data_IF_363136371848
#
_entry.id   IF_363136371848
#
_cell.length_a   1.000
_cell.length_b   1.000
_cell.length_c   1.000
_cell.angle_alpha   90.00
_cell.angle_beta   90.00
_cell.angle_gamma   90.00
#
_symmetry.space_group_name_H-M   'P 1'
#
loop_
_entity.id
_entity.type
_entity.pdbx_description
1 polymer ?
#
# COMPACT_ATOMS: atom_id res chain seq x y z
N UNK A 1 10.47 -3.58 6.80
CA UNK A 1 9.71 -2.40 6.48
C UNK A 1 7.87 -2.87 7.23
N UNK A 2 7.77 -1.40 7.44
CA UNK A 2 6.10 -1.20 7.89
C UNK A 2 5.50 0.05 7.15
N UNK A 3 4.46 0.26 7.45
CA UNK A 3 4.06 1.60 7.06
C UNK A 3 2.45 1.97 7.31
N UNK A 4 2.23 2.91 7.89
CA UNK A 4 0.39 3.44 8.25
C UNK A 4 -0.04 3.71 6.74
N UNK A 5 -1.07 3.31 6.50
CA UNK A 5 -1.94 3.65 5.20
C UNK A 5 -2.99 4.59 5.27
N UNK A 6 -2.89 5.61 5.71
CA UNK A 6 -3.56 6.91 5.86
C UNK A 6 -4.05 7.08 4.51
N UNK A 7 -5.11 7.51 4.02
CA UNK A 7 -5.03 7.96 2.35
C UNK A 7 -5.50 9.36 2.46
N UNK A 8 -5.94 10.37 1.85
CA UNK A 8 -6.56 11.48 1.66
C UNK A 8 -6.85 11.45 -0.15
N UNK A 9 -8.74 11.43 -0.08
CA UNK A 9 -9.19 11.42 -1.69
C UNK A 9 -9.44 12.76 -1.71
N UNK A 10 -9.46 13.22 -3.07
CA UNK A 10 -10.06 14.36 -3.40
C UNK A 10 -10.69 13.99 -4.80
N UNK A 11 -11.97 14.45 -5.48
CA UNK A 11 -12.57 14.36 -6.51
C UNK A 11 -12.07 15.33 -7.48
N UNK A 12 -11.98 15.30 -8.47
CA UNK A 12 -11.33 16.50 -9.39
C UNK A 12 -12.45 16.67 -10.29
N UNK A 13 -13.90 15.73 -10.49
CA UNK A 13 -14.46 16.24 -11.00
C UNK A 13 -14.78 14.69 -12.35
N UNK A 14 -13.15 15.12 -13.67
CA UNK A 14 -13.00 13.69 -13.58
C UNK A 14 -12.20 12.54 -13.74
N UNK A 15 -11.32 13.07 -12.68
CA UNK A 15 -10.58 12.30 -12.09
C UNK A 15 -10.59 12.11 -10.31
N UNK A 16 -10.31 11.01 -9.85
CA UNK A 16 -10.08 10.55 -7.99
C UNK A 16 -8.52 10.76 -8.01
N UNK A 17 -8.42 11.92 -7.00
CA UNK A 17 -6.64 11.39 -6.54
C UNK A 17 -6.49 10.66 -5.38
N UNK A 18 -5.62 10.00 -4.94
CA UNK A 18 -5.32 9.51 -3.52
C UNK A 18 -3.72 9.79 -3.24
N UNK A 19 -3.66 10.57 -2.14
CA UNK A 19 -2.70 11.01 -1.22
C UNK A 19 -1.97 9.94 0.08
N UNK A 20 -1.12 9.48 0.21
CA UNK A 20 -0.39 8.98 0.70
C UNK A 20 -0.25 9.69 2.08
N UNK A 21 -1.02 9.98 3.39
CA UNK A 21 -0.79 10.85 4.36
C UNK A 21 0.77 10.09 5.11
N UNK A 22 0.68 8.76 5.18
CA UNK A 22 1.73 7.99 6.24
C UNK A 22 2.96 7.89 4.94
N UNK A 23 4.34 7.99 5.67
CA UNK A 23 5.62 7.71 5.53
C UNK A 23 5.93 6.20 5.77
N UNK A 24 6.88 5.55 4.47
CA UNK A 24 6.95 4.12 4.64
C UNK A 24 8.75 4.03 5.28
N UNK A 25 8.76 3.35 6.23
CA UNK A 25 10.04 2.96 6.83
C UNK A 25 10.58 1.35 6.20
N UNK A 26 11.87 1.56 6.33
CA UNK A 26 12.35 0.27 5.57
C UNK A 26 14.12 0.10 6.69
N UNK A 27 14.40 -0.64 6.88
CA UNK A 27 15.62 -1.24 7.91
C UNK A 27 15.83 -1.95 6.83
N UNK A 28 17.79 -1.85 6.75
CA UNK A 28 18.45 -2.36 5.90
C UNK A 28 19.80 -2.46 6.61
N UNK A 29 20.09 -3.61 6.87
CA UNK A 29 21.31 -3.96 8.14
C UNK A 29 20.69 -2.94 8.71
N UNK A 30 22.04 -1.84 9.53
CA UNK A 30 21.92 -0.98 10.53
C UNK A 30 21.05 -0.26 10.49
N UNK A 31 20.96 0.16 8.93
CA UNK A 31 20.26 1.99 8.50
C UNK A 31 19.17 1.97 8.48
N UNK A 32 18.29 2.89 8.87
CA UNK A 32 16.90 3.06 9.10
C UNK A 32 16.57 4.61 7.66
N UNK A 33 15.75 3.92 6.49
CA UNK A 33 14.98 4.77 5.58
C UNK A 33 13.73 4.88 5.82
N UNK A 34 13.38 6.29 5.89
CA UNK A 34 12.32 6.90 5.98
C UNK A 34 11.32 7.52 4.51
N UNK A 35 10.54 7.21 3.85
CA UNK A 35 10.25 7.15 2.50
C UNK A 35 8.92 7.99 2.73
N UNK A 36 8.16 8.53 1.82
CA UNK A 36 7.15 9.54 1.11
C UNK A 36 7.15 8.40 0.05
N UNK A 37 5.39 8.49 -0.38
CA UNK A 37 4.76 7.66 -1.42
C UNK A 37 3.92 8.81 -2.54
N UNK A 38 3.93 8.63 -3.99
CA UNK A 38 3.58 9.59 -4.74
C UNK A 38 2.06 9.13 -4.32
N UNK A 39 1.16 10.09 -5.38
CA UNK A 39 -0.50 10.06 -5.51
C UNK A 39 -0.54 9.06 -6.55
N UNK A 40 -1.55 8.35 -6.57
CA UNK A 40 -2.17 7.98 -7.33
C UNK A 40 -3.51 8.38 -7.96
N UNK A 41 -3.53 8.66 -9.41
CA UNK A 41 -4.63 9.46 -9.87
C UNK A 41 -5.86 8.44 -11.07
N UNK A 42 -6.77 7.99 -10.67
CA UNK A 42 -7.67 7.48 -11.52
C UNK A 42 -8.15 8.38 -12.40
N UNK A 43 -7.93 8.97 -13.30
CA UNK A 43 -8.15 9.48 -14.61
C UNK A 43 -9.47 9.19 -15.63
N UNK A 44 -10.77 9.77 -15.99
CA UNK A 44 -11.52 9.24 -16.79
C UNK A 44 -12.34 8.47 -16.29
N UNK A 45 -13.00 8.67 -14.67
CA UNK A 45 -13.62 8.54 -14.65
C UNK A 45 -15.15 8.57 -14.46
N UNK A 46 -15.41 8.98 -15.57
CA UNK A 46 -17.06 9.77 -15.89
C UNK A 46 -16.63 9.47 -17.37
N UNK A 47 -15.59 10.20 -17.95
CA UNK A 47 -15.86 10.51 -19.56
C UNK A 47 -13.93 9.92 -19.74
N UNK A 48 -14.30 9.38 -20.67
CA UNK A 48 -12.62 8.79 -21.92
C UNK A 48 -12.36 7.20 -21.25
N UNK A 49 -11.15 6.89 -21.57
CA UNK A 49 -11.11 5.55 -21.38
C UNK A 49 -9.99 5.81 -19.46
N UNK A 50 -10.67 5.40 -18.44
CA UNK A 50 -10.25 4.94 -17.49
C UNK A 50 -8.70 4.84 -17.72
N UNK A 51 -7.96 5.46 -16.93
CA UNK A 51 -6.33 5.06 -16.59
C UNK A 51 -6.25 5.38 -14.96
N UNK A 52 -4.68 4.27 -14.36
CA UNK A 52 -4.12 4.77 -13.78
C UNK A 52 -2.94 5.58 -13.97
N UNK A 53 -2.60 6.59 -12.81
CA UNK A 53 -1.03 7.21 -13.22
C UNK A 53 -0.99 7.56 -11.92
N UNK A 54 0.35 7.99 -11.63
CA UNK A 54 1.54 7.88 -10.55
C UNK A 54 2.20 9.34 -10.48
N UNK A 55 2.03 10.14 -9.31
CA UNK A 55 2.61 11.34 -9.74
C UNK A 55 2.88 12.02 -8.57
N UNK A 56 4.05 12.97 -8.57
CA UNK A 56 4.55 13.78 -7.30
C UNK A 56 5.59 13.51 -7.15
N UNK A 57 6.10 14.33 -6.14
CA UNK A 57 7.86 13.93 -5.81
C UNK A 57 7.93 13.08 -4.82
N UNK A 58 8.50 12.24 -4.41
CA UNK A 58 8.90 11.23 -3.65
C UNK A 58 10.65 11.55 -3.02
N UNK A 59 10.73 11.61 -1.57
CA UNK A 59 12.50 11.42 -0.97
C UNK A 59 12.10 9.96 -0.07
N UNK A 60 13.13 9.31 -0.16
CA UNK A 60 13.70 8.19 1.09
C UNK A 60 14.61 9.05 1.36
N UNK A 61 14.76 8.98 2.99
CA UNK A 61 16.18 9.14 3.27
C UNK A 61 16.58 8.43 4.77
N UNK A 62 17.76 8.23 4.49
CA UNK A 62 18.02 7.73 6.05
C UNK A 62 18.71 8.55 6.91
N UNK A 63 17.74 8.79 7.80
CA UNK A 63 18.68 10.12 9.02
C UNK A 63 19.73 9.87 9.61
N UNK A 64 20.28 8.99 9.51
CA UNK A 64 21.43 8.77 10.22
C UNK A 64 22.23 9.36 9.71
N UNK A 65 22.41 8.92 7.75
CA UNK A 65 24.02 8.86 6.93
C UNK A 65 23.64 10.07 6.25
N UNK A 66 22.36 11.03 6.07
CA UNK A 66 22.11 11.56 5.25
C UNK A 66 21.53 11.46 3.75
N UNK A 67 22.17 10.21 3.58
CA UNK A 67 21.69 9.86 2.47
C UNK A 67 20.30 9.27 1.72
N UNK A 68 20.05 10.02 0.81
CA UNK A 68 18.84 10.27 0.18
C UNK A 68 18.80 9.57 -1.21
N UNK A 69 17.33 9.69 -1.45
CA UNK A 69 16.97 9.26 -2.92
C UNK A 69 15.44 9.98 -3.29
N UNK A 70 15.84 11.31 -4.13
CA UNK A 70 14.77 12.15 -4.69
C UNK A 70 14.23 11.70 -5.88
N UNK A 71 13.29 11.38 -5.90
CA UNK A 71 12.16 10.96 -7.38
C UNK A 71 10.66 11.78 -7.75
N UNK A 72 11.10 12.06 -8.90
CA UNK A 72 9.84 12.68 -9.56
C UNK A 72 9.02 11.59 -10.45
N UNK A 73 7.85 11.83 -9.96
CA UNK A 73 6.87 11.18 -10.80
C UNK A 73 6.14 11.80 -11.62
N UNK A 74 6.47 11.90 -13.07
CA UNK A 74 5.79 12.88 -14.06
C UNK A 74 4.49 12.33 -14.03
N UNK A 75 2.87 13.29 -13.79
CA UNK A 75 1.78 13.36 -14.30
C UNK A 75 1.72 13.11 -15.67
N UNK A 76 0.37 12.04 -15.79
CA UNK A 76 0.20 11.95 -17.22
C UNK A 76 -0.10 13.21 -18.35
N UNK A 77 0.13 13.80 -19.17
CA UNK A 77 0.56 14.71 -20.01
C UNK A 77 -0.17 14.82 -21.14
N UNK A 78 -1.17 15.60 -22.01
CA UNK A 78 -1.97 15.77 -23.15
C UNK A 78 -1.03 14.94 -24.47
N UNK A 79 0.57 15.09 -24.27
CA UNK A 79 1.54 14.62 -25.32
C UNK A 79 1.85 13.10 -25.07
N UNK A 80 1.31 12.47 -23.77
CA UNK A 80 1.80 11.49 -23.62
C UNK A 80 3.16 10.76 -23.45
N UNK A 81 4.23 12.08 -23.64
CA UNK A 81 5.57 11.77 -23.35
C UNK A 81 6.33 11.72 -22.35
N UNK A 82 5.33 11.88 -21.21
CA UNK A 82 5.91 11.93 -20.10
C UNK A 82 4.91 11.10 -19.29
N UNK A 83 4.18 9.55 -19.79
CA UNK A 83 3.24 8.40 -19.80
C UNK A 83 4.17 7.65 -19.11
N UNK A 84 4.10 7.40 -17.49
CA UNK A 84 4.68 7.10 -16.20
C UNK A 84 6.47 6.76 -16.51
N UNK A 85 6.64 7.99 -16.48
CA UNK A 85 8.24 8.46 -16.33
C UNK A 85 8.38 9.01 -14.92
N UNK A 86 9.06 8.25 -14.35
CA UNK A 86 9.65 8.37 -13.17
C UNK A 86 11.39 8.43 -13.33
N UNK A 87 12.04 9.57 -12.52
CA UNK A 87 13.24 9.94 -12.84
C UNK A 87 13.57 10.59 -11.79
N UNK A 88 15.00 10.68 -11.10
CA UNK A 88 15.16 11.70 -10.17
C UNK A 88 16.84 11.04 -9.75
N UNK A 89 17.47 11.36 -8.54
CA UNK A 89 18.89 11.60 -8.08
C UNK A 89 19.34 10.62 -6.70
N UNK A 90 19.88 9.98 -6.64
CA UNK A 90 20.74 9.57 -5.18
C UNK A 90 22.06 10.47 -4.85
N UNK A 91 21.53 10.77 -3.59
CA UNK A 91 22.56 11.64 -2.54
C UNK A 91 23.10 11.33 -1.80
N UNK A 92 24.65 10.94 -1.91
CA UNK A 92 25.85 10.62 -0.55
C UNK A 92 25.20 11.42 1.09
N UNK A 93 25.98 10.84 1.38
CA UNK A 93 25.73 12.30 2.76
C UNK A 93 26.82 13.01 2.71
N UNK A 94 27.30 13.09 1.53
CA UNK A 94 28.02 15.41 1.04
C UNK A 94 26.80 16.18 1.11
N UNK A 95 25.54 15.40 0.59
CA UNK A 95 24.53 15.69 -0.77
C UNK A 95 25.14 16.17 -2.08
N UNK A 96 26.03 15.03 -2.58
CA UNK A 96 26.28 15.02 -4.04
C UNK A 96 25.52 13.66 -3.96
N UNK A 97 25.43 14.43 -5.54
CA UNK A 97 24.95 13.49 -6.31
C UNK A 97 25.45 12.18 -7.08
N UNK A 98 25.09 11.22 -6.96
CA UNK A 98 26.13 10.06 -7.13
C UNK A 98 25.65 9.00 -8.24
N UNK A 99 23.92 9.06 -8.29
CA UNK A 99 23.25 8.20 -9.44
C UNK A 99 22.26 9.37 -9.92
N UNK A 100 22.14 8.67 -10.88
CA UNK A 100 20.59 9.37 -11.88
C UNK A 100 19.70 8.20 -11.72
N UNK A 101 18.37 8.28 -11.01
CA UNK A 101 17.62 7.13 -11.76
C UNK A 101 16.81 7.36 -12.95
N UNK A 102 16.02 6.47 -13.70
CA UNK A 102 15.40 6.91 -14.88
C UNK A 102 14.61 5.70 -15.15
N UNK A 103 13.22 5.98 -15.69
CA UNK A 103 12.60 4.73 -16.14
C UNK A 103 10.87 4.91 -16.12
N UNK A 104 10.40 3.86 -16.35
CA UNK A 104 8.61 3.71 -16.41
C UNK A 104 8.17 3.06 -15.24
N UNK A 105 7.52 3.74 -14.11
CA UNK A 105 7.15 2.97 -12.95
C UNK A 105 6.15 1.37 -13.43
N UNK A 106 5.73 1.42 -14.68
CA UNK A 106 4.97 0.24 -15.06
C UNK A 106 5.45 -0.41 -15.76
N UNK A 107 7.07 -0.37 -16.26
CA UNK A 107 7.93 -1.41 -17.20
C UNK A 107 8.87 -1.43 -15.79
N UNK A 108 10.07 -0.59 -16.50
CA UNK A 108 11.55 -1.11 -15.65
C UNK A 108 12.16 0.70 -14.89
N UNK A 109 13.09 0.17 -14.22
CA UNK A 109 13.63 1.50 -13.31
C UNK A 109 15.37 1.20 -13.67
N UNK A 110 16.31 2.01 -13.97
CA UNK A 110 17.67 1.56 -14.01
C UNK A 110 17.94 2.74 -13.19
N UNK A 111 18.92 2.81 -12.82
CA UNK A 111 20.23 3.84 -12.39
C UNK A 111 21.70 4.24 -13.15
N UNK A 112 22.05 5.03 -13.35
CA UNK A 112 23.09 5.21 -13.95
C UNK A 112 24.32 6.13 -12.89
N UNK A 113 25.55 5.35 -12.98
CA UNK A 113 26.32 5.70 -11.67
C UNK A 113 27.10 7.43 -13.10
N UNK A 114 27.01 8.35 -12.05
CA UNK A 114 27.32 9.85 -12.44
C UNK A 114 28.75 9.67 -12.51
N UNK A 115 29.88 9.13 -12.23
CA UNK A 115 31.19 9.26 -12.12
C UNK A 115 31.29 8.12 -13.65
N UNK A 116 31.00 6.86 -13.73
CA UNK A 116 31.46 6.10 -14.03
C UNK A 116 30.63 5.47 -15.60
N UNK A 117 29.42 6.46 -15.62
CA UNK A 117 28.48 6.00 -16.63
C UNK A 117 28.11 4.74 -16.93
N UNK A 118 28.13 4.19 -15.62
CA UNK A 118 27.68 2.49 -15.85
C UNK A 118 25.94 2.33 -15.30
N UNK A 119 25.94 1.63 -16.18
CA UNK A 119 24.07 1.74 -15.89
C UNK A 119 23.53 0.16 -15.42
N UNK A 120 23.28 0.55 -13.70
CA UNK A 120 22.51 -0.64 -12.94
C UNK A 120 20.79 -0.85 -13.73
N UNK A 121 20.17 -1.95 -14.35
CA UNK A 121 19.26 -2.34 -13.86
C UNK A 121 18.56 -2.33 -12.21
N UNK A 122 17.60 -1.64 -12.11
CA UNK A 122 17.24 -1.72 -10.66
C UNK A 122 16.13 -2.77 -9.99
N UNK A 123 14.87 -2.35 -11.39
CA UNK A 123 13.59 -2.88 -11.11
C UNK A 123 13.04 -3.13 -12.76
N UNK A 124 12.42 -4.72 -12.68
CA UNK A 124 11.88 -4.57 -13.84
C UNK A 124 10.22 -5.35 -13.59
N UNK A 125 9.48 -5.08 -14.33
CA UNK A 125 7.67 -5.50 -14.11
C UNK A 125 7.90 -7.13 -14.76
N UNK A 126 7.05 -7.83 -13.86
CA UNK A 126 6.67 -9.09 -14.19
C UNK A 126 5.79 -9.11 -15.10
N UNK A 127 6.06 -10.16 -16.10
CA UNK A 127 4.82 -10.37 -17.35
C UNK A 127 3.98 -10.69 -16.80
N UNK A 128 2.64 -10.50 -17.32
CA UNK A 128 0.92 -10.65 -16.66
C UNK A 128 0.93 -11.72 -17.24
N UNK A 129 0.03 -12.00 -16.23
CA UNK A 129 -0.91 -13.54 -16.59
C UNK A 129 -1.56 -13.14 -18.28
N UNK A 130 -1.94 -14.75 -18.48
CA UNK A 130 -2.42 -14.72 -19.84
C UNK A 130 -3.94 -14.28 -20.09
N UNK A 131 -4.28 -14.24 -18.76
CA UNK A 131 -5.75 -14.25 -18.20
C UNK A 131 -5.96 -12.83 -17.55
N UNK A 132 -5.17 -11.79 -17.66
CA UNK A 132 -5.09 -11.21 -16.73
C UNK A 132 -6.41 -9.99 -17.01
N UNK A 133 -6.26 -9.78 -18.14
CA UNK A 133 -8.29 -8.94 -18.39
C UNK A 133 -9.34 -9.45 -17.63
N UNK A 134 -9.49 -10.93 -17.72
CA UNK A 134 -10.93 -11.54 -17.21
C UNK A 134 -10.33 -11.84 -15.83
N UNK A 135 -9.19 -11.16 -15.04
CA UNK A 135 -9.45 -11.71 -14.09
C UNK A 135 -9.23 -9.93 -13.29
N UNK A 136 -9.66 -8.95 -13.63
CA UNK A 136 -9.56 -8.03 -12.98
C UNK A 136 -8.28 -7.13 -13.12
N UNK A 137 -7.19 -7.24 -13.88
CA UNK A 137 -6.08 -6.65 -14.09
C UNK A 137 -5.04 -7.03 -13.06
N UNK A 138 -5.58 -8.61 -12.81
CA UNK A 138 -4.58 -8.57 -11.23
C UNK A 138 -3.15 -8.75 -11.61
N UNK A 139 -1.95 -9.10 -11.12
CA UNK A 139 -0.73 -9.79 -11.29
C UNK A 139 -0.91 -10.90 -10.18
N UNK A 140 0.03 -11.84 -10.45
CA UNK A 140 0.54 -13.30 -10.28
C UNK A 140 0.09 -13.06 -8.62
N UNK A 141 1.00 -12.36 -8.01
CA UNK A 141 1.31 -11.92 -6.72
C UNK A 141 -0.19 -11.37 -6.25
N UNK A 142 -1.02 -10.31 -6.62
CA UNK A 142 -2.08 -10.24 -6.14
C UNK A 142 -2.97 -11.30 -6.32
N UNK A 143 -3.42 -12.23 -7.60
CA UNK A 143 -4.12 -13.48 -7.53
C UNK A 143 -3.53 -14.25 -6.48
N UNK A 144 -2.32 -14.27 -5.48
CA UNK A 144 -2.09 -15.25 -4.48
C UNK A 144 -2.48 -14.33 -3.30
N UNK A 145 -2.91 -13.10 -2.81
CA UNK A 145 -3.21 -12.73 -1.61
C UNK A 145 -3.77 -12.71 -0.93
N UNK A 146 -5.69 -13.41 -1.79
CA UNK A 146 -6.36 -14.00 -1.22
C UNK A 146 -6.68 -15.51 -1.11
N UNK A 147 -5.60 -16.47 -1.68
CA UNK A 147 -5.65 -17.52 -1.64
C UNK A 147 -5.85 -17.96 -0.13
N UNK A 148 -6.74 -19.55 0.01
CA UNK A 148 -6.58 -19.45 1.57
C UNK A 148 -6.37 -21.81 1.30
N UNK A 149 -4.93 -21.63 1.40
CA UNK A 149 -5.05 -23.39 1.42
C UNK A 149 -5.23 -23.86 2.84
N UNK A 150 -6.13 -25.00 3.11
CA UNK A 150 -6.31 -25.67 4.31
C UNK A 150 -5.37 -25.50 5.71
N UNK A 151 -3.96 -25.57 5.14
CA UNK A 151 -2.90 -25.68 6.28
C UNK A 151 -2.50 -23.84 6.86
N UNK A 152 -3.28 -22.94 5.76
CA UNK A 152 -3.40 -21.36 5.97
C UNK A 152 -4.24 -20.99 6.98
N UNK A 153 -5.53 -21.70 6.53
CA UNK A 153 -6.38 -21.55 7.01
C UNK A 153 -6.68 -21.68 8.54
N UNK A 154 -6.00 -22.78 9.03
CA UNK A 154 -6.27 -23.51 10.95
C UNK A 154 -5.13 -22.75 11.25
N UNK A 155 -4.55 -21.56 10.96
CA UNK A 155 -3.32 -20.38 11.48
C UNK A 155 -3.38 -19.48 11.87
N UNK A 156 -4.34 -18.97 10.67
CA UNK A 156 -4.43 -17.23 11.14
C UNK A 156 -5.87 -16.93 11.53
N UNK A 157 -5.60 -15.49 12.09
CA UNK A 157 -7.02 -14.87 12.75
C UNK A 157 -8.03 -14.73 12.11
N UNK A 158 -9.12 -15.36 12.66
CA UNK A 158 -10.69 -15.28 12.19
C UNK A 158 -10.99 -14.01 11.35
N UNK A 159 -10.41 -13.01 11.86
CA UNK A 159 -9.85 -11.24 11.44
C UNK A 159 -9.32 -11.36 10.15
N UNK A 160 -8.61 -12.36 9.68
CA UNK A 160 -7.63 -12.51 8.73
C UNK A 160 -8.91 -12.10 7.41
N UNK A 161 -8.94 -11.29 6.49
CA UNK A 161 -9.31 -10.45 5.30
C UNK A 161 -9.89 -11.88 4.01
N UNK A 162 -9.04 -12.96 3.93
CA UNK A 162 -9.44 -14.14 3.38
C UNK A 162 -10.73 -15.02 4.10
N UNK A 163 -10.76 -14.78 4.65
CA UNK A 163 -12.11 -15.05 5.45
C UNK A 163 -13.78 -14.08 5.26
N UNK A 164 -13.42 -13.00 4.69
CA UNK A 164 -14.31 -11.93 3.95
C UNK A 164 -15.59 -12.58 3.20
N UNK A 165 -16.83 -13.21 3.68
CA UNK A 165 -17.73 -13.41 3.40
C UNK A 165 -18.19 -12.89 1.74
N UNK A 166 -18.14 -11.50 2.33
CA UNK A 166 -18.39 -10.84 0.54
C UNK A 166 -17.20 -11.12 -0.17
N UNK A 167 -16.29 -10.85 -0.05
CA UNK A 167 -15.11 -10.81 -0.63
C UNK A 167 -14.95 -12.42 -1.40
N UNK A 168 -15.41 -13.65 -0.81
CA UNK A 168 -14.98 -15.03 -1.10
C UNK A 168 -16.24 -14.97 -2.04
N UNK A 169 -17.36 -15.08 -2.15
CA UNK A 169 -18.67 -14.57 -2.99
C UNK A 169 -18.38 -13.91 -3.99
N UNK A 170 -17.86 -12.79 -3.98
CA UNK A 170 -17.31 -12.49 -5.20
C UNK A 170 -16.70 -12.63 -6.26
N UNK A 171 -15.55 -13.17 -5.83
CA UNK A 171 -14.15 -14.06 -6.04
C UNK A 171 -14.32 -15.05 -7.12
N UNK A 172 -15.37 -15.59 -6.20
CA UNK A 172 -16.62 -17.22 -6.81
C UNK A 172 -17.54 -17.06 -7.94
N UNK A 173 -17.73 -15.70 -7.94
CA UNK A 173 -18.72 -15.26 -8.97
C UNK A 173 -19.89 -14.74 -8.79
N UNK A 174 -20.19 -15.68 -7.67
CA UNK A 174 -21.63 -15.31 -6.63
C UNK A 174 -21.45 -13.55 -6.27
N UNK A 175 -22.18 -12.80 -7.31
CA UNK A 175 -22.32 -11.07 -7.31
C UNK A 175 -23.75 -10.87 -6.13
N UNK A 176 -24.74 -11.91 -5.85
CA UNK A 176 -25.44 -10.99 -5.27
C UNK A 176 -25.08 -11.56 -4.27
N UNK A 177 -24.85 -12.82 -3.83
CA UNK A 177 -24.34 -13.14 -2.18
C UNK A 177 -23.34 -12.20 -1.67
N UNK A 178 -22.47 -12.11 -2.78
CA UNK A 178 -21.18 -10.75 -2.49
C UNK A 178 -21.86 -9.37 -1.83
N UNK A 179 -23.22 -8.79 -2.96
CA UNK A 179 -23.69 -8.06 -2.21
C UNK A 179 -24.18 -7.57 -0.42
N UNK A 180 -25.29 -9.31 -0.52
CA UNK A 180 -25.89 -9.02 0.55
C UNK A 180 -25.07 -9.69 2.01
N UNK A 181 -23.56 -9.70 1.64
CA UNK A 181 -22.80 -10.06 2.83
C UNK A 181 -22.39 -8.80 3.28
N UNK A 182 -21.83 -8.13 2.20
CA UNK A 182 -21.24 -6.74 1.96
C UNK A 182 -22.04 -5.94 3.25
N UNK A 183 -23.94 -6.08 3.02
CA UNK A 183 -24.43 -4.98 3.76
C UNK A 183 -24.50 -5.48 4.93
N UNK A 184 -24.70 -7.06 5.54
CA UNK A 184 -24.68 -7.53 6.64
C UNK A 184 -23.38 -7.21 7.23
N UNK A 185 -22.27 -7.00 6.90
CA UNK A 185 -20.75 -6.91 7.37
C UNK A 185 -20.97 -4.96 7.98
N UNK A 186 -20.89 -4.18 6.74
CA UNK A 186 -21.36 -2.65 7.18
C UNK A 186 -22.66 -2.64 7.76
N UNK A 187 -23.39 -2.82 7.97
CA UNK A 187 -24.62 -3.11 9.18
C UNK A 187 -23.85 -3.24 10.63
N UNK A 188 -23.45 -4.63 10.99
CA UNK A 188 -22.76 -4.77 11.62
C UNK A 188 -21.64 -4.16 12.41
N UNK A 189 -20.53 -3.84 11.54
CA UNK A 189 -19.96 -2.65 11.94
C UNK A 189 -20.14 -1.20 12.75
N UNK A 190 -21.39 -1.08 11.64
CA UNK A 190 -22.07 0.55 11.71
C UNK A 190 -22.79 0.36 13.84
N UNK A 191 -23.49 -1.07 13.66
CA UNK A 191 -23.94 -1.19 15.13
C UNK A 191 -22.78 -1.48 16.31
N UNK A 192 -21.93 -1.88 15.91
CA UNK A 192 -21.19 -2.05 17.03
C UNK A 192 -19.86 -1.03 17.31
N UNK A 193 -19.96 -0.04 16.49
CA UNK A 193 -19.64 1.49 16.64
C UNK A 193 -20.14 2.11 17.41
N UNK A 194 -21.66 2.18 17.16
CA UNK A 194 -22.75 3.02 17.95
C UNK A 194 -22.91 2.65 19.08
N UNK A 195 -23.00 1.13 19.45
CA UNK A 195 -22.52 0.41 20.57
C UNK A 195 -21.63 1.58 21.60
N UNK A 196 -19.91 0.76 21.41
CA UNK A 196 -19.00 1.60 21.60
C UNK A 196 -18.87 3.08 21.68
N UNK A 197 -19.64 3.91 21.18
CA UNK A 197 -19.88 5.33 21.01
C UNK A 197 -20.91 5.27 22.29
N UNK A 198 -21.85 4.83 22.40
CA UNK A 198 -22.67 5.23 23.81
C UNK A 198 -22.21 4.62 24.85
N UNK A 199 -21.57 3.33 25.00
CA UNK A 199 -20.81 3.02 26.10
C UNK A 199 -19.12 3.70 27.02
N UNK A 200 -19.18 4.92 25.43
CA UNK A 200 -17.75 6.03 25.90
C UNK A 200 -16.30 4.92 25.75
N UNK A 201 -16.92 3.55 25.39
CA UNK A 201 -15.24 2.63 24.74
C UNK A 201 -14.37 2.95 23.65
N UNK A 202 -13.08 3.40 24.39
CA UNK A 202 -12.71 3.62 22.89
C UNK A 202 -11.69 2.34 22.45
N UNK A 203 -11.98 2.18 21.13
CA UNK A 203 -11.70 0.96 20.00
C UNK A 203 -10.28 0.45 20.23
N UNK A 204 -9.50 -0.38 20.61
CA UNK A 204 -7.99 -0.18 20.74
C UNK A 204 -7.53 -1.64 19.19
N UNK A 205 -6.98 -1.49 18.81
CA UNK A 205 -6.45 -2.61 17.67
C UNK A 205 -5.32 -3.74 18.65
N UNK A 206 -5.78 -4.62 18.16
CA UNK A 206 -5.29 -6.31 18.96
C UNK A 206 -3.73 -6.29 18.73
N UNK A 207 -2.98 -5.98 17.56
CA UNK A 207 -1.43 -5.83 16.88
C UNK A 207 -0.72 -5.25 16.87
N UNK A 208 -1.12 -4.02 17.36
CA UNK A 208 -0.74 -2.70 16.87
C UNK A 208 -1.45 -1.69 17.58
N UNK A 209 0.05 -0.93 18.99
CA UNK A 209 0.09 0.30 19.67
C UNK A 209 -0.50 1.32 18.74
N UNK A 210 -0.86 2.66 19.32
CA UNK A 210 -1.04 4.25 18.71
C UNK A 210 0.05 4.60 19.28
N UNK A 211 1.12 5.16 18.43
CA UNK A 211 2.18 6.36 19.08
C UNK A 211 2.22 7.42 18.54
N UNK A 212 2.35 8.47 19.64
CA UNK A 212 2.71 10.13 18.86
C UNK A 212 4.23 10.29 19.06
N UNK A 213 4.51 10.76 17.67
CA UNK A 213 5.75 10.90 17.63
C UNK A 213 5.98 12.48 18.06
N UNK A 214 6.84 12.97 19.39
CA UNK A 214 7.12 13.66 20.30
C UNK A 214 7.33 15.27 19.38
N UNK A 215 7.83 14.87 18.53
CA UNK A 215 8.40 16.19 17.74
C UNK A 215 7.84 16.41 16.40
N UNK A 216 6.99 15.77 16.16
CA UNK A 216 6.05 16.19 14.63
C UNK A 216 4.84 15.90 15.94
N UNK A 217 4.54 15.45 16.30
CA UNK A 217 2.78 15.07 16.46
C UNK A 217 2.10 14.26 15.81
N UNK A 218 2.95 13.37 14.90
CA UNK A 218 2.51 12.73 13.90
C UNK A 218 2.31 11.43 14.37
N UNK A 219 0.95 11.00 14.01
CA UNK A 219 0.32 9.16 14.72
C UNK A 219 0.24 8.46 13.73
N UNK A 220 1.25 7.59 14.09
CA UNK A 220 1.42 5.70 14.10
C UNK A 220 1.14 4.56 14.38
N UNK A 221 0.86 3.87 13.80
CA UNK A 221 0.88 2.29 14.43
C UNK A 221 2.24 1.21 14.61
N UNK A 222 2.34 1.24 15.90
CA UNK A 222 3.73 0.36 16.42
C UNK A 222 3.47 -1.15 16.34
N UNK A 223 3.60 -2.14 15.65
CA UNK A 223 3.33 -3.52 15.74
C UNK A 223 4.06 -4.25 17.10
N UNK A 224 3.22 -4.72 17.86
CA UNK A 224 3.39 -5.04 19.17
C UNK A 224 3.99 -6.79 19.32
N UNK A 225 4.65 -7.06 18.13
CA UNK A 225 4.88 -8.76 18.06
C UNK A 225 3.81 -9.80 18.51
N UNK A 226 2.77 -9.69 18.91
CA UNK A 226 1.49 -10.21 19.81
C UNK A 226 1.07 -11.12 18.38
N UNK A 227 0.46 -10.61 17.35
CA UNK A 227 -0.01 -11.36 16.02
C UNK A 227 0.63 -13.24 16.24
N UNK A 228 2.62 -12.71 15.84
CA UNK A 228 2.75 -14.22 15.31
C UNK A 228 2.83 -14.76 16.84
N UNK A 229 2.92 -14.52 17.93
CA UNK A 229 3.04 -15.07 19.44
C UNK A 229 1.65 -16.08 19.44
N UNK A 230 0.76 -15.54 19.00
CA UNK A 230 -0.51 -15.80 19.29
C UNK A 230 -0.74 -17.08 18.45
N UNK A 231 -0.64 -17.07 16.94
CA UNK A 231 -0.34 -17.74 15.91
C UNK A 231 0.51 -18.55 15.47
N UNK A 232 1.28 -18.57 16.69
CA UNK A 232 2.46 -20.03 16.99
C UNK A 232 1.65 -20.68 17.64
N UNK A 233 0.61 -20.19 19.01
CA UNK A 233 0.02 -20.88 20.12
C UNK A 233 -1.66 -21.45 19.58
N UNK A 234 -1.79 -20.89 18.55
CA UNK A 234 -3.18 -21.15 17.63
C UNK A 234 -4.37 -20.38 18.85
N UNK A 235 -3.97 -19.58 19.53
CA UNK A 235 -4.87 -18.47 20.17
C UNK A 235 -5.67 -17.32 19.76
N UNK A 236 -6.78 -17.92 19.32
CA UNK A 236 -7.50 -16.50 19.19
C UNK A 236 -8.75 -15.85 19.86
N UNK A 237 -8.56 -16.40 21.06
CA UNK A 237 -9.71 -16.27 21.71
C UNK A 237 -10.58 -14.69 21.90
N UNK A 238 -9.53 -14.01 21.65
CA UNK A 238 -9.34 -12.52 21.94
C UNK A 238 -9.83 -11.62 20.73
N UNK A 239 -10.07 -12.26 19.75
CA UNK A 239 -9.93 -12.10 18.67
C UNK A 239 -11.59 -11.66 18.14
N UNK A 240 -11.77 -9.96 17.64
CA UNK A 240 -13.22 -9.73 17.50
C UNK A 240 -13.63 -10.22 16.26
N UNK A 241 -15.10 -10.96 16.77
CA UNK A 241 -16.24 -11.11 15.54
C UNK A 241 -16.67 -10.10 14.85
N UNK A 242 -15.57 -9.71 13.22
CA UNK A 242 -15.79 -8.86 12.55
C UNK A 242 -16.64 -9.27 11.01
N UNK A 243 -16.96 -11.26 10.88
CA UNK A 243 -17.53 -11.03 10.04
C UNK A 243 -18.95 -11.72 9.95
#
# INVERSE_FOLDING_TARGET
MWTHSEMKSKFGGNSLEFTPLGKAYYVIGDEHYVGTRPKTVAGNIIFGTLYLDLSGDTETICPQTGVKCVLKHHPKGWTNKNDFLVEGHVFNSDGEKTYSVRGHWNQSISATNLETDEEILLWEIEPRAENFAEQYGLTKFAINLNHLPPKLEKKIAPTDSRFRPDLRAYENGDIDLGAKEKHRLEEKQREVRKMRNENNETWNPLFFEEVVDEDTGDRFFKFNDNYWLKRAKGSWSDSPDIY
#
